data_IF_330356620421
#
_entry.id   IF_330356620421
#
_cell.length_a   1.000
_cell.length_b   1.000
_cell.length_c   1.000
_cell.angle_alpha   90.00
_cell.angle_beta   90.00
_cell.angle_gamma   90.00
#
_symmetry.space_group_name_H-M   'P 1'
#
loop_
_entity.id
_entity.type
_entity.pdbx_description
1 polymer ?
#
# COMPACT_ATOMS: atom_id res chain seq x y z
N UNK A 1 -5.86 -6.56 3.15
CA UNK A 1 -4.96 -5.35 3.30
C UNK A 1 -5.14 -4.42 2.54
N UNK A 2 -4.88 -3.27 3.38
CA UNK A 2 -4.68 -1.95 3.02
C UNK A 2 -3.43 -1.67 2.64
N UNK A 3 -3.38 -0.89 1.38
CA UNK A 3 -1.48 -0.75 1.16
C UNK A 3 -1.74 1.07 2.20
N UNK A 4 -2.74 1.48 2.44
CA UNK A 4 -2.36 2.70 3.10
C UNK A 4 -1.11 2.79 4.36
N UNK A 5 -1.45 1.63 4.68
CA UNK A 5 -0.51 1.24 6.25
C UNK A 5 1.29 0.95 5.34
N UNK A 6 1.37 0.85 3.98
CA UNK A 6 2.59 0.61 4.01
C UNK A 6 3.49 1.44 4.28
N UNK A 7 3.51 2.29 3.69
CA UNK A 7 4.39 3.48 4.09
C UNK A 7 4.96 4.00 5.41
N UNK A 8 3.88 4.18 6.72
CA UNK A 8 3.98 4.28 7.81
C UNK A 8 4.52 3.05 8.28
N UNK A 9 4.54 1.61 7.95
CA UNK A 9 5.03 0.51 8.65
C UNK A 9 6.87 0.89 8.24
N UNK A 10 6.73 0.69 6.87
CA UNK A 10 8.06 0.82 6.32
C UNK A 10 8.90 2.10 7.11
N UNK A 11 8.10 3.38 7.30
CA UNK A 11 9.54 3.94 8.10
C UNK A 11 9.66 3.72 9.63
N UNK A 12 8.63 2.94 10.13
CA UNK A 12 8.84 2.25 11.67
C UNK A 12 9.86 1.25 11.32
N UNK A 13 10.49 0.39 10.36
CA UNK A 13 11.25 -0.72 9.87
C UNK A 13 12.35 -0.16 10.08
N UNK A 14 12.11 0.83 8.99
CA UNK A 14 13.83 1.23 8.64
C UNK A 14 14.30 2.27 9.77
N UNK A 15 13.51 3.02 10.39
CA UNK A 15 13.43 3.59 11.98
C UNK A 15 14.31 2.61 12.95
N UNK A 16 13.43 1.16 13.28
CA UNK A 16 13.65 0.44 14.14
C UNK A 16 14.14 -1.07 13.22
N UNK A 17 15.54 -1.19 12.74
CA UNK A 17 15.58 -2.43 12.10
C UNK A 17 15.21 -3.71 13.07
N UNK A 18 15.32 -4.97 12.46
CA UNK A 18 14.78 -6.10 13.23
C UNK A 18 13.35 -6.55 13.96
N UNK A 19 13.67 -7.16 14.62
CA UNK A 19 12.74 -7.98 15.62
C UNK A 19 11.79 -6.82 16.76
N UNK A 20 12.40 -5.83 16.87
CA UNK A 20 12.21 -5.12 17.78
C UNK A 20 10.73 -3.73 16.98
N UNK A 21 11.49 -3.52 15.65
CA UNK A 21 10.83 -2.64 14.69
C UNK A 21 9.48 -3.90 14.86
N UNK A 22 9.68 -4.88 13.81
CA UNK A 22 8.31 -5.78 14.10
C UNK A 22 7.35 -5.63 15.18
N UNK A 23 7.77 -5.72 16.55
CA UNK A 23 7.07 -5.86 17.44
C UNK A 23 6.45 -4.03 17.96
N UNK A 24 6.88 -3.29 17.47
CA UNK A 24 6.66 -2.00 17.25
C UNK A 24 5.60 -2.12 16.55
N UNK A 25 6.01 -2.10 15.14
CA UNK A 25 4.52 -1.95 14.18
C UNK A 25 3.11 -2.92 14.62
N UNK A 26 3.31 -4.08 15.15
CA UNK A 26 2.29 -5.07 15.54
C UNK A 26 1.55 -4.50 16.47
N UNK A 27 2.40 -3.94 17.85
CA UNK A 27 1.92 -2.92 18.57
C UNK A 27 0.77 -1.93 18.12
N UNK A 28 1.87 -1.14 17.70
CA UNK A 28 0.81 -0.24 16.74
C UNK A 28 -0.56 -0.01 16.00
N UNK A 29 -0.29 -1.53 15.39
CA UNK A 29 -1.38 -2.02 14.29
C UNK A 29 -2.88 -2.48 15.52
N UNK A 30 -1.99 -3.21 16.89
CA UNK A 30 -3.07 -3.83 17.90
C UNK A 30 -4.13 -2.30 18.42
N UNK A 31 -2.87 -1.45 18.61
CA UNK A 31 -3.61 0.10 19.06
C UNK A 31 -4.92 0.41 18.49
N UNK A 32 -4.30 0.60 16.89
CA UNK A 32 -4.93 0.86 16.00
C UNK A 32 -6.71 -0.04 15.63
N UNK A 33 -6.39 -1.18 15.51
CA UNK A 33 -7.47 -1.95 15.82
C UNK A 33 -8.48 -1.56 16.65
N UNK A 34 -8.11 -1.33 18.31
CA UNK A 34 -8.85 -1.03 19.20
C UNK A 34 -9.63 0.24 19.21
N UNK A 35 -8.78 1.05 18.65
CA UNK A 35 -8.89 1.93 18.18
C UNK A 35 -10.26 2.24 17.21
N UNK A 36 -9.68 1.63 16.17
CA UNK A 36 -10.71 1.60 15.16
C UNK A 36 -11.90 1.23 15.88
N UNK A 37 -12.49 -0.10 16.35
CA UNK A 37 -13.13 -0.51 16.92
C UNK A 37 -13.98 0.39 17.94
N UNK A 38 -13.52 0.98 18.33
CA UNK A 38 -14.05 2.48 19.22
C UNK A 38 -14.60 3.75 18.30
N UNK A 39 -14.02 3.48 17.52
CA UNK A 39 -14.27 4.85 16.75
C UNK A 39 -15.25 4.69 15.71
N UNK A 40 -15.43 3.60 14.83
CA UNK A 40 -16.18 3.31 14.17
C UNK A 40 -17.70 3.92 14.57
N UNK A 41 -18.30 3.72 15.25
CA UNK A 41 -19.33 4.76 15.43
C UNK A 41 -19.72 6.49 14.95
N UNK A 42 -18.67 6.99 15.52
CA UNK A 42 -18.32 8.61 15.36
C UNK A 42 -17.68 8.49 13.67
N UNK A 43 -16.94 7.74 12.66
CA UNK A 43 -16.32 7.54 11.59
C UNK A 43 -17.88 7.36 11.10
N UNK A 44 -18.83 6.47 10.87
CA UNK A 44 -20.20 6.68 10.29
C UNK A 44 -20.96 7.54 10.36
N UNK A 45 -20.70 8.72 10.75
CA UNK A 45 -21.32 10.14 10.99
C UNK A 45 -20.47 11.48 10.28
N UNK A 46 -19.57 10.66 10.20
CA UNK A 46 -17.94 11.92 9.53
C UNK A 46 -18.63 12.03 8.10
N UNK A 47 -19.12 11.02 7.08
CA UNK A 47 -19.53 10.81 6.08
C UNK A 47 -19.12 11.98 5.07
N UNK A 48 -19.87 12.94 5.80
CA UNK A 48 -20.20 14.51 5.21
C UNK A 48 -18.96 15.56 5.08
N UNK A 49 -17.72 14.54 5.55
CA UNK A 49 -16.63 15.37 5.69
C UNK A 49 -15.48 14.31 4.44
N UNK A 50 -16.18 13.29 3.74
CA UNK A 50 -15.20 12.72 3.06
C UNK A 50 -16.57 12.61 1.82
N UNK A 51 -16.54 13.84 1.04
CA UNK A 51 -17.16 13.66 -0.41
C UNK A 51 -16.59 13.29 -1.60
N UNK A 52 -16.35 12.47 -2.30
CA UNK A 52 -16.18 12.16 -3.56
C UNK A 52 -15.16 13.11 -4.21
N UNK A 53 -14.90 14.10 -3.70
CA UNK A 53 -13.67 14.79 -3.93
C UNK A 53 -12.43 14.51 -3.26
N UNK A 54 -12.90 14.26 -2.26
CA UNK A 54 -11.90 14.10 -0.92
C UNK A 54 -11.42 12.49 -1.03
N UNK A 55 -12.57 11.82 -1.03
CA UNK A 55 -12.32 10.05 -1.07
C UNK A 55 -12.06 9.86 -2.65
N UNK A 56 -11.86 10.39 -3.88
CA UNK A 56 -11.46 10.25 -4.68
C UNK A 56 -10.05 10.89 -4.93
N UNK A 57 -9.89 11.70 -4.53
CA UNK A 57 -8.49 11.98 -4.38
C UNK A 57 -7.49 11.04 -3.87
N UNK A 58 -8.06 10.76 -2.50
CA UNK A 58 -7.06 9.88 -1.55
C UNK A 58 -6.54 8.84 -2.47
N UNK A 59 -7.93 8.01 -3.05
CA UNK A 59 -7.85 6.74 -3.51
C UNK A 59 -6.29 6.83 -5.22
N UNK A 60 -6.58 8.42 -5.61
CA UNK A 60 -5.76 8.68 -6.63
C UNK A 60 -4.53 8.51 -6.14
N UNK A 61 -4.06 9.37 -4.72
CA UNK A 61 -2.70 9.38 -4.06
C UNK A 61 -2.25 8.16 -3.94
N UNK A 62 -3.37 7.54 -3.19
CA UNK A 62 -2.45 5.69 -2.59
C UNK A 62 -2.02 5.12 -4.55
N UNK A 63 -2.94 4.85 -5.58
CA UNK A 63 -2.71 4.55 -6.55
C UNK A 63 -1.27 4.58 -6.91
N UNK A 64 -1.10 5.95 -7.28
CA UNK A 64 0.17 6.94 -7.74
C UNK A 64 1.22 6.64 -6.59
N UNK A 65 1.22 6.66 -5.76
CA UNK A 65 2.42 6.61 -4.68
C UNK A 65 2.60 4.83 -4.68
N UNK A 66 1.68 4.10 -5.02
CA UNK A 66 2.33 2.67 -4.97
C UNK A 66 2.61 2.00 -6.35
N UNK A 67 2.42 2.97 -7.27
CA UNK A 67 3.34 2.63 -8.23
C UNK A 67 4.69 2.18 -8.85
N UNK A 68 5.36 3.34 -7.78
CA UNK A 68 6.44 3.16 -7.64
C UNK A 68 7.08 1.63 -7.32
N UNK A 69 6.31 1.10 -5.79
CA UNK A 69 6.53 0.04 -5.31
C UNK A 69 6.82 -1.42 -6.81
N UNK A 70 5.74 -1.19 -7.49
CA UNK A 70 5.35 -2.07 -8.50
C UNK A 70 6.39 -1.31 -9.86
N UNK A 71 7.03 -0.41 -9.85
CA UNK A 71 8.22 -0.38 -10.96
C UNK A 71 9.85 -0.60 -10.00
N UNK A 72 9.73 -0.64 -8.74
CA UNK A 72 10.95 -0.81 -8.45
C UNK A 72 11.53 -2.29 -8.52
N UNK A 73 9.93 -2.95 -8.06
CA UNK A 73 9.92 -4.22 -8.49
C UNK A 73 10.51 -4.88 -9.60
N UNK A 74 9.57 -4.83 -11.03
CA UNK A 74 10.00 -5.01 -12.52
C UNK A 74 11.42 -4.53 -12.59
N UNK A 75 12.28 -3.55 -12.19
CA UNK A 75 13.29 -3.73 -11.94
C UNK A 75 14.30 -4.53 -11.20
N UNK A 76 13.62 -5.03 -10.24
CA UNK A 76 14.72 -5.94 -9.47
C UNK A 76 15.03 -5.18 -7.79
N UNK A 77 14.45 -4.31 -7.60
CA UNK A 77 14.19 -3.55 -6.72
C UNK A 77 13.15 -3.70 -5.36
N UNK A 78 13.33 -5.14 -4.68
CA UNK A 78 12.60 -5.48 -3.52
C UNK A 78 12.29 -4.43 -2.61
N UNK A 79 13.09 -3.64 -2.14
CA UNK A 79 13.16 -2.81 -0.60
C UNK A 79 14.16 -1.80 -1.07
N UNK A 80 14.00 -0.39 -0.86
CA UNK A 80 15.42 0.37 -1.19
C UNK A 80 14.88 1.97 -1.94
N UNK A 81 15.97 2.89 -1.76
CA UNK A 81 15.74 3.94 -2.40
C UNK A 81 15.65 3.34 -4.11
N UNK A 82 14.71 3.94 -4.99
CA UNK A 82 14.61 3.74 -6.56
C UNK A 82 16.22 4.03 -6.95
N UNK A 83 16.42 3.47 -7.83
CA UNK A 83 17.82 3.48 -8.53
C UNK A 83 19.11 4.12 -7.79
N UNK A 84 19.11 2.76 -6.76
CA UNK A 84 20.16 2.46 -5.79
C UNK A 84 21.55 2.85 -6.83
N UNK A 85 23.01 3.49 -6.69
CA UNK A 85 23.73 4.07 -7.08
C UNK A 85 24.66 2.91 -5.92
N UNK A 86 25.52 2.13 -6.43
CA UNK A 86 26.82 1.10 -5.96
C UNK A 86 28.28 2.46 -5.36
N UNK A 87 29.12 1.99 -5.04
CA UNK A 87 29.70 2.61 -4.12
C UNK A 87 30.89 1.90 -5.41
N UNK A 88 32.37 2.89 -6.01
CA UNK A 88 32.75 2.67 -7.06
C UNK A 88 34.15 2.13 -6.03
N UNK A 89 34.38 0.69 -6.49
CA UNK A 89 35.59 0.45 -5.75
C UNK A 89 37.17 1.16 -5.55
N UNK A 90 36.95 1.65 -7.34
CA UNK A 90 38.02 2.31 -7.59
C UNK A 90 38.34 3.62 -7.03
N UNK A 91 37.54 4.40 -6.97
CA UNK A 91 37.16 5.35 -6.72
C UNK A 91 37.05 5.61 -5.21
N UNK A 92 36.75 4.62 -4.24
CA UNK A 92 36.51 4.27 -3.18
C UNK A 92 38.26 4.60 -2.36
N UNK A 93 38.91 3.46 -3.26
CA UNK A 93 40.25 3.40 -2.59
C UNK A 93 41.42 4.44 -3.52
N UNK A 94 40.74 5.21 -4.52
CA UNK A 94 41.40 6.53 -5.02
C UNK A 94 41.31 7.52 -3.46
N UNK A 95 39.72 7.74 -2.66
CA UNK A 95 39.40 8.48 -1.57
C UNK A 95 40.56 8.01 -0.45
N UNK A 96 40.40 6.83 -0.41
CA UNK A 96 41.03 6.25 1.12
C UNK A 96 42.36 6.96 0.81
N UNK A 97 43.54 6.55 -0.60
CA UNK A 97 44.33 7.15 -0.87
C UNK A 97 45.01 8.58 -0.55
N UNK A 98 44.04 9.56 -1.33
CA UNK A 98 43.61 10.61 -0.83
C UNK A 98 43.89 11.15 0.68
N UNK A 99 43.16 10.52 1.63
CA UNK A 99 43.01 10.70 2.88
C UNK A 99 44.10 10.02 3.45
N UNK A 100 44.74 9.06 3.30
CA UNK A 100 45.53 8.57 3.82
C UNK A 100 47.35 9.61 3.47
N UNK A 101 47.19 10.19 2.72
CA UNK A 101 48.11 11.66 1.83
C UNK A 101 47.88 12.50 2.66
N UNK A 102 46.65 12.41 3.07
CA UNK A 102 46.27 14.24 3.14
C UNK A 102 46.64 14.06 5.25
N UNK A 103 46.75 12.67 5.60
CA UNK A 103 46.77 12.92 7.19
C UNK A 103 48.18 12.19 7.18
N UNK A 104 49.56 12.26 6.23
CA UNK A 104 50.54 11.88 6.44
C UNK A 104 51.54 13.02 6.56
N UNK A 105 51.08 14.01 6.50
CA UNK A 105 51.39 15.44 7.09
C UNK A 105 52.61 15.63 5.47
N UNK A 106 52.49 16.01 4.77
CA UNK A 106 53.19 16.37 3.52
C UNK A 106 52.80 17.03 2.14
N UNK A 107 50.55 17.22 2.37
CA UNK A 107 50.12 17.71 1.10
C UNK A 107 49.30 19.32 1.66
N UNK A 108 49.31 20.16 1.10
CA UNK A 108 48.02 21.29 1.09
C UNK A 108 46.96 21.12 1.13
N UNK A 109 46.47 19.52 1.43
CA UNK A 109 44.94 19.39 1.69
C UNK A 109 44.16 19.90 2.90
N UNK A 110 43.62 20.86 2.77
CA UNK A 110 42.16 21.51 3.57
C UNK A 110 41.81 20.38 4.27
N UNK A 111 41.91 20.51 5.80
CA UNK A 111 40.63 19.42 6.18
C UNK A 111 39.27 19.55 5.80
N UNK A 112 39.02 18.10 5.57
CA UNK A 112 37.78 17.58 4.94
C UNK A 112 36.34 18.23 6.30
N UNK A 113 35.50 19.26 5.38
CA UNK A 113 34.44 19.72 6.15
C UNK A 113 33.61 18.82 6.85
N UNK A 114 32.89 18.94 7.88
CA UNK A 114 31.74 18.46 8.24
C UNK A 114 31.14 17.68 7.82
N UNK A 115 30.30 16.61 6.75
CA UNK A 115 29.95 16.37 6.85
C UNK A 115 29.64 15.92 4.96
N UNK A 116 30.85 16.17 4.53
CA UNK A 116 31.48 16.11 2.97
C UNK A 116 31.85 14.90 3.13
N UNK A 117 31.32 14.05 2.15
CA UNK A 117 31.92 12.48 1.76
C UNK A 117 31.40 12.47 0.36
N UNK A 118 32.74 12.02 -0.28
CA UNK A 118 32.66 12.16 -1.62
C UNK A 118 32.26 10.41 -1.33
N UNK A 119 31.02 10.12 -2.23
CA UNK A 119 30.74 8.78 -2.50
C UNK A 119 31.11 8.74 -4.09
N UNK A 120 31.86 7.91 -4.08
CA UNK A 120 32.50 7.00 -5.52
C UNK A 120 31.24 6.05 -6.00
N UNK A 121 30.23 7.21 -6.69
CA UNK A 121 28.84 6.39 -6.93
C UNK A 121 28.84 5.64 -8.51
N UNK A 122 28.68 4.55 -8.42
CA UNK A 122 28.57 4.05 -9.97
C UNK A 122 27.04 3.18 -10.30
N UNK A 123 26.09 3.09 -11.06
CA UNK A 123 24.91 2.78 -11.52
C UNK A 123 25.27 1.50 -11.37
N UNK A 124 24.34 0.85 -10.72
CA UNK A 124 23.96 -0.16 -10.04
C UNK A 124 23.75 -1.52 -11.33
N UNK A 125 24.66 -2.09 -11.78
CA UNK A 125 24.14 -3.18 -12.94
C UNK A 125 23.16 -4.42 -12.76
N UNK A 126 22.81 -4.27 -11.32
CA UNK A 126 21.44 -5.31 -11.12
C UNK A 126 20.15 -4.49 -11.17
N UNK A 127 20.16 -3.63 -11.50
CA UNK A 127 19.59 -2.50 -11.63
C UNK A 127 18.87 -2.66 -12.76
N UNK A 128 17.39 -2.90 -12.65
CA UNK A 128 16.84 -2.77 -14.23
C UNK A 128 16.86 -3.71 -15.43
N UNK A 129 17.73 -5.05 -15.26
CA UNK A 129 18.00 -6.10 -15.94
C UNK A 129 16.97 -6.27 -16.99
N UNK A 130 17.54 -6.11 -18.39
CA UNK A 130 16.49 -6.53 -19.09
C UNK A 130 15.37 -7.73 -19.41
N UNK A 131 16.68 -8.83 -18.92
CA UNK A 131 15.72 -9.94 -18.47
C UNK A 131 14.33 -9.91 -17.31
N UNK A 132 14.63 -9.14 -16.13
CA UNK A 132 13.45 -8.64 -15.33
C UNK A 132 12.60 -7.79 -16.10
N UNK A 133 12.70 -6.71 -16.90
CA UNK A 133 11.86 -5.69 -17.44
C UNK A 133 11.33 -6.89 -18.93
N UNK A 134 11.52 -8.04 -19.54
CA UNK A 134 10.83 -8.61 -20.44
C UNK A 134 9.98 -9.15 -19.45
N UNK A 135 10.19 -9.83 -18.28
CA UNK A 135 9.49 -11.31 -17.84
C UNK A 135 8.46 -10.07 -16.96
N UNK A 136 8.77 -9.24 -16.66
CA UNK A 136 7.05 -8.28 -16.03
C UNK A 136 6.37 -8.04 -16.60
N UNK A 137 6.88 -7.43 -18.82
CA UNK A 137 5.93 -7.47 -19.71
C UNK A 137 5.31 -8.71 -20.00
N UNK A 138 5.53 -9.48 -20.10
CA UNK A 138 5.35 -10.50 -20.67
C UNK A 138 4.29 -10.92 -19.46
N UNK A 139 4.25 -10.95 -18.36
CA UNK A 139 3.34 -10.67 -17.35
C UNK A 139 2.24 -9.97 -17.85
N UNK A 140 2.06 -8.32 -17.74
CA UNK A 140 1.79 -7.50 -17.98
C UNK A 140 0.77 -8.46 -19.12
N UNK A 141 1.54 -8.20 -20.44
CA UNK A 141 1.02 -8.67 -21.80
C UNK A 141 0.26 -9.84 -21.77
N UNK A 142 0.61 -11.29 -20.60
CA UNK A 142 -0.69 -12.34 -20.53
C UNK A 142 -1.68 -11.65 -20.18
N UNK A 143 -2.05 -10.70 -18.63
CA UNK A 143 -3.09 -9.92 -17.88
C UNK A 143 -3.84 -9.25 -19.22
N UNK A 144 -3.33 -8.49 -19.93
CA UNK A 144 -3.94 -7.51 -20.56
C UNK A 144 -4.74 -8.29 -21.87
N UNK A 145 -3.90 -9.53 -21.91
CA UNK A 145 -4.09 -10.44 -23.10
C UNK A 145 -5.74 -10.94 -22.37
N UNK A 146 -5.47 -11.87 -21.65
CA UNK A 146 -6.68 -12.28 -20.94
C UNK A 146 -7.92 -11.40 -20.31
N UNK A 147 -7.10 -10.31 -20.05
CA UNK A 147 -8.81 -9.39 -19.39
C UNK A 147 -9.03 -8.92 -21.12
N UNK A 148 -8.82 -8.75 -21.97
CA UNK A 148 -9.20 -8.07 -23.45
C UNK A 148 -9.48 -9.35 -24.04
N UNK A 149 -9.69 -11.07 -23.78
CA UNK A 149 -9.93 -11.84 -24.61
C UNK A 149 -11.34 -12.96 -23.98
N UNK A 150 -10.57 -13.01 -22.78
CA UNK A 150 -11.71 -13.99 -22.03
C UNK A 150 -12.97 -13.18 -21.50
N UNK A 151 -13.62 -14.14 -21.25
CA UNK A 151 -15.03 -13.96 -20.79
C UNK A 151 -15.35 -14.82 -19.33
N UNK A 152 -16.64 -13.81 -19.01
CA UNK A 152 -16.60 -13.97 -17.44
C UNK A 152 -15.66 -14.17 -16.17
N UNK A 153 -15.25 -15.27 -15.55
CA UNK A 153 -14.00 -15.57 -14.93
C UNK A 153 -13.43 -15.53 -14.59
N UNK A 154 -12.88 -16.27 -16.04
CA UNK A 154 -11.50 -16.03 -16.41
C UNK A 154 -10.84 -14.25 -16.66
N UNK A 155 -11.52 -13.88 -17.18
CA UNK A 155 -11.38 -12.43 -17.00
C UNK A 155 -11.01 -11.22 -15.90
N UNK A 156 -11.56 -11.81 -14.88
CA UNK A 156 -11.81 -11.54 -13.40
C UNK A 156 -10.51 -11.84 -12.38
N UNK A 157 -10.14 -13.06 -12.73
CA UNK A 157 -8.62 -13.73 -12.45
C UNK A 157 -7.81 -13.55 -13.43
N UNK A 158 -7.70 -12.39 -13.95
CA UNK A 158 -6.39 -12.06 -15.33
C UNK A 158 -5.37 -11.55 -14.97
N UNK A 159 -5.18 -11.40 -13.52
CA UNK A 159 -3.99 -10.62 -12.45
C UNK A 159 -3.42 -12.02 -12.10
N UNK A 160 -4.17 -12.90 -11.39
CA UNK A 160 -3.61 -14.10 -11.03
C UNK A 160 -3.21 -15.24 -12.25
N UNK A 161 -3.68 -15.20 -13.71
CA UNK A 161 -3.15 -15.91 -14.60
C UNK A 161 -1.79 -15.50 -15.03
N UNK A 162 -2.01 -14.15 -15.19
CA UNK A 162 -0.29 -13.34 -15.46
C UNK A 162 0.81 -13.78 -14.36
N UNK A 163 0.30 -14.34 -12.86
CA UNK A 163 1.14 -14.43 -11.84
C UNK A 163 1.98 -15.98 -12.05
N UNK A 164 0.40 -16.74 -12.77
CA UNK A 164 1.08 -18.12 -12.76
C UNK A 164 1.55 -18.30 -13.62
N UNK A 165 1.32 -17.29 -15.32
CA UNK A 165 2.24 -17.54 -16.17
C UNK A 165 3.73 -17.00 -15.77
N UNK A 166 3.87 -15.94 -15.32
CA UNK A 166 4.75 -16.04 -14.83
C UNK A 166 6.17 -16.42 -13.99
N UNK A 167 4.83 -16.89 -13.18
CA UNK A 167 5.51 -18.28 -12.12
C UNK A 167 6.34 -19.01 -13.16
N UNK A 168 5.69 -19.90 -14.18
CA UNK A 168 6.00 -20.92 -14.39
C UNK A 168 7.50 -20.55 -15.57
N UNK A 169 7.17 -19.02 -15.88
CA UNK A 169 8.54 -19.11 -17.00
C UNK A 169 9.65 -18.35 -15.74
N UNK A 170 9.10 -17.99 -14.67
CA UNK A 170 10.68 -17.75 -14.02
C UNK A 170 10.82 -19.31 -13.51
N UNK A 171 10.25 -19.92 -13.60
CA UNK A 171 10.75 -21.41 -12.99
C UNK A 171 11.27 -22.09 -13.57
N UNK A 172 11.43 -22.10 -15.17
CA UNK A 172 11.94 -22.62 -16.21
C UNK A 172 13.26 -21.88 -16.34
N UNK A 173 13.40 -20.06 -16.02
CA UNK A 173 14.67 -19.49 -16.01
C UNK A 173 15.47 -19.75 -14.60
N UNK A 174 15.10 -21.04 -14.43
CA UNK A 174 15.55 -21.29 -13.10
C UNK A 174 15.91 -20.23 -11.98
N UNK A 175 14.93 -19.16 -11.83
CA UNK A 175 14.88 -17.74 -10.87
C UNK A 175 14.20 -17.92 -9.62
N UNK A 176 13.85 -19.63 -9.52
CA UNK A 176 12.93 -20.11 -8.62
C UNK A 176 13.74 -20.94 -7.27
N UNK A 177 13.46 -20.67 -6.22
CA UNK A 177 14.08 -21.63 -5.14
C UNK A 177 13.45 -22.50 -4.51
N UNK A 178 12.69 -23.83 -4.46
CA UNK A 178 11.62 -24.63 -4.02
C UNK A 178 12.10 -25.09 -2.48
N UNK A 179 13.39 -24.89 -1.99
CA UNK A 179 14.15 -25.43 -0.97
C UNK A 179 12.79 -25.40 0.75
N UNK A 180 12.69 -24.22 -0.11
CA UNK A 180 11.90 -23.31 1.34
C UNK A 180 10.62 -24.51 1.10
N UNK A 181 9.94 -24.92 0.00
CA UNK A 181 8.62 -25.29 -0.15
C UNK A 181 9.15 -26.75 -0.05
N UNK A 182 10.15 -27.76 0.02
CA UNK A 182 10.22 -29.17 0.08
C UNK A 182 10.56 -29.15 2.08
N UNK A 183 11.09 -27.83 2.95
CA UNK A 183 11.51 -28.12 3.88
C UNK A 183 10.42 -27.49 4.80
N UNK A 184 8.90 -27.11 4.59
CA UNK A 184 7.95 -26.30 5.19
C UNK A 184 6.52 -27.40 5.04
N UNK A 185 6.54 -27.86 6.35
CA UNK A 185 5.56 -28.39 7.01
C UNK A 185 3.90 -28.58 5.92
N UNK A 186 3.61 -29.57 5.87
CA UNK A 186 2.00 -29.69 5.59
C UNK A 186 1.34 -28.87 6.49
N UNK A 187 0.99 -28.74 7.65
CA UNK A 187 0.38 -27.92 8.79
C UNK A 187 1.42 -27.53 9.65
N UNK A 188 1.05 -26.38 10.03
CA UNK A 188 1.83 -24.96 11.22
C UNK A 188 0.57 -24.07 11.31
N UNK A 189 0.22 -23.88 12.71
CA UNK A 189 -1.11 -23.22 13.63
C UNK A 189 0.19 -22.00 13.54
N UNK A 190 -0.78 -20.64 13.04
CA UNK A 190 0.36 -19.44 13.15
C UNK A 190 0.41 -19.07 14.55
N UNK A 191 1.10 -18.69 15.11
CA UNK A 191 1.47 -18.25 16.42
C UNK A 191 1.04 -17.11 16.37
N UNK A 192 0.10 -16.25 17.46
CA UNK A 192 0.27 -15.55 17.78
C UNK A 192 1.41 -14.79 18.48
N UNK A 193 1.81 -13.35 17.93
CA UNK A 193 2.95 -12.92 18.32
C UNK A 193 4.15 -13.46 17.90
N UNK A 194 4.49 -13.82 16.89
CA UNK A 194 5.06 -14.56 16.59
C UNK A 194 6.83 -13.80 17.05
N UNK A 195 6.62 -12.65 16.58
CA UNK A 195 8.48 -11.75 17.75
C UNK A 195 8.36 -11.33 18.61
N UNK A 196 7.79 -11.76 19.49
CA UNK A 196 7.81 -11.62 20.91
C UNK A 196 6.56 -10.70 21.25
N UNK A 197 6.41 -10.22 22.44
CA UNK A 197 5.38 -9.48 23.13
C UNK A 197 5.24 -7.88 22.54
N UNK A 198 3.82 -7.57 21.96
CA UNK A 198 4.07 -6.25 21.18
C UNK A 198 4.69 -4.80 22.40
N UNK A 199 5.17 -3.99 21.68
CA UNK A 199 5.52 -2.76 21.99
C UNK A 199 4.58 -1.65 21.70
N UNK A 200 4.09 -1.10 22.90
CA UNK A 200 2.82 0.01 22.53
C UNK A 200 3.59 1.44 22.28
N UNK A 201 3.96 1.89 21.43
CA UNK A 201 3.91 3.12 21.27
C UNK A 201 3.35 4.22 20.67
N UNK A 202 2.94 4.74 21.65
CA UNK A 202 1.71 6.02 21.45
C UNK A 202 1.35 6.58 20.29
N UNK A 203 2.98 7.42 20.12
CA UNK A 203 3.01 7.63 18.79
C UNK A 203 3.12 7.44 17.69
N UNK A 204 3.15 6.14 17.76
CA UNK A 204 3.01 4.72 16.71
C UNK A 204 1.45 4.57 16.53
N UNK A 205 1.23 4.67 17.68
CA UNK A 205 -0.05 4.44 17.55
C UNK A 205 -1.13 5.50 17.21
N UNK A 206 -1.02 6.10 17.15
CA UNK A 206 -2.02 7.57 16.60
C UNK A 206 -1.72 7.83 15.38
N UNK A 207 -0.42 7.02 14.74
CA UNK A 207 0.21 7.05 13.36
C UNK A 207 -0.58 6.06 12.64
N UNK A 208 -0.62 4.76 13.21
CA UNK A 208 -1.35 3.67 12.74
C UNK A 208 -3.17 4.13 12.66
N UNK A 209 -3.43 4.73 13.94
CA UNK A 209 -4.94 4.91 13.92
C UNK A 209 -5.68 5.92 12.76
N UNK A 210 -4.77 7.31 12.60
CA UNK A 210 -4.97 8.09 11.56
C UNK A 210 -5.15 7.69 10.53
N UNK A 211 -4.43 6.04 9.91
CA UNK A 211 -4.13 5.30 9.05
C UNK A 211 -5.58 4.64 8.89
N UNK A 212 -6.01 3.95 9.90
CA UNK A 212 -7.40 3.55 10.24
C UNK A 212 -8.36 4.26 9.80
N UNK A 213 -8.63 5.52 10.23
CA UNK A 213 -9.72 6.40 9.51
C UNK A 213 -9.66 6.58 8.40
N UNK A 214 -8.57 6.53 7.07
CA UNK A 214 -8.47 6.66 6.23
C UNK A 214 -9.13 5.02 5.54
N UNK A 215 -8.67 4.10 5.91
CA UNK A 215 -9.48 2.86 5.48
C UNK A 215 -10.55 2.48 6.20
N UNK A 216 -11.40 3.11 6.88
CA UNK A 216 -12.42 3.43 7.30
C UNK A 216 -13.39 3.64 6.62
N UNK A 217 -13.11 5.20 5.84
CA UNK A 217 -13.81 5.98 5.06
C UNK A 217 -13.60 4.97 3.88
N UNK A 218 -12.49 4.04 2.84
CA UNK A 218 -12.27 3.38 2.50
C UNK A 218 -13.23 2.58 2.01
N UNK A 219 -13.58 1.82 3.64
CA UNK A 219 -14.35 0.89 3.45
C UNK A 219 -15.92 1.46 3.74
N UNK A 220 -16.08 2.11 3.90
CA UNK A 220 -17.47 2.86 3.75
C UNK A 220 -18.35 3.28 2.35
N UNK A 221 -17.48 3.84 1.58
CA UNK A 221 -17.66 3.37 -0.03
C UNK A 221 -18.17 2.47 -0.35
N UNK A 222 -16.95 1.42 -0.10
CA UNK A 222 -17.40 -0.12 -0.46
C UNK A 222 -18.66 -0.28 -0.35
N UNK A 223 -19.23 -0.51 1.33
CA UNK A 223 -20.16 -0.50 1.91
C UNK A 223 -21.56 -0.05 1.24
N UNK A 224 -21.37 1.07 0.65
CA UNK A 224 -22.38 1.94 -0.14
C UNK A 224 -22.86 1.38 -0.98
N UNK A 225 -21.69 1.15 -1.79
CA UNK A 225 -21.73 0.55 -3.32
C UNK A 225 -22.13 -0.85 -3.10
N UNK A 226 -21.87 -1.62 -2.45
CA UNK A 226 -22.16 -2.87 -2.39
C UNK A 226 -23.55 -3.22 -1.95
N UNK A 227 -24.35 -2.03 -1.28
CA UNK A 227 -25.77 -1.95 -0.72
C UNK A 227 -26.50 -1.47 -1.94
N UNK A 228 -25.96 -0.60 -3.00
CA UNK A 228 -26.86 -0.21 -4.04
C UNK A 228 -26.72 -1.66 -5.03
N UNK A 229 -26.02 -2.26 -5.36
CA UNK A 229 -25.78 -3.37 -6.30
C UNK A 229 -26.77 -4.44 -5.61
N UNK A 230 -26.67 -4.38 -4.24
CA UNK A 230 -27.66 -5.57 -3.83
C UNK A 230 -29.11 -5.47 -3.22
N UNK A 231 -29.24 -3.90 -3.78
CA UNK A 231 -30.65 -3.20 -3.52
C UNK A 231 -30.99 -3.32 -2.04
N UNK A 232 -29.90 -3.10 -1.30
CA UNK A 232 -30.14 -3.30 0.47
C UNK A 232 -29.98 -1.60 1.06
N UNK A 233 -30.48 -0.91 1.10
CA UNK A 233 -30.03 0.43 1.78
C UNK A 233 -29.94 0.01 3.42
N UNK A 234 -28.24 0.94 3.54
CA UNK A 234 -26.98 0.72 4.15
C UNK A 234 -27.65 1.56 5.46
N UNK A 235 -28.28 1.27 6.24
CA UNK A 235 -28.21 2.41 7.37
C UNK A 235 -26.71 2.67 8.62
N UNK A 236 -27.23 3.75 9.22
CA UNK A 236 -25.72 3.79 9.67
C UNK A 236 -25.21 3.19 10.86
N UNK A 237 -25.99 2.49 11.35
CA UNK A 237 -26.03 0.95 12.25
C UNK A 237 -25.15 -0.33 11.46
N UNK A 238 -25.59 -0.63 10.55
CA UNK A 238 -24.88 -1.63 9.77
C UNK A 238 -23.85 -0.93 9.36
N UNK A 239 -23.37 0.20 9.18
CA UNK A 239 -21.89 1.11 8.54
C UNK A 239 -20.78 1.02 10.15
N UNK A 240 -21.46 1.03 11.20
CA UNK A 240 -20.59 0.90 11.90
C UNK A 240 -20.56 -0.08 12.72
N UNK A 241 -20.96 -1.11 12.20
CA UNK A 241 -21.19 -2.58 12.24
C UNK A 241 -20.10 -3.22 11.15
N UNK A 242 -20.15 -2.89 10.25
CA UNK A 242 -19.04 -3.17 9.08
C UNK A 242 -17.28 -2.52 9.67
N UNK A 243 -17.90 -0.97 9.99
CA UNK A 243 -16.59 -0.89 10.24
C UNK A 243 -15.99 -1.00 11.33
N UNK A 244 -16.15 -1.21 12.68
CA UNK A 244 -16.19 -2.24 13.54
C UNK A 244 -15.53 -3.52 13.29
N UNK A 245 -15.66 -4.47 11.96
CA UNK A 245 -15.15 -5.77 11.75
C UNK A 245 -13.84 -5.33 11.28
N UNK A 246 -13.39 -4.25 10.77
CA UNK A 246 -12.10 -3.55 9.83
C UNK A 246 -11.42 -3.56 11.32
N UNK A 247 -12.01 -3.06 11.74
CA UNK A 247 -11.07 -2.39 13.08
C UNK A 247 -10.77 -4.09 14.37
N UNK A 248 -11.81 -4.78 14.44
CA UNK A 248 -11.47 -6.13 14.56
C UNK A 248 -10.16 -6.96 13.92
N UNK A 249 -10.63 -6.93 12.44
CA UNK A 249 -9.66 -7.82 11.58
C UNK A 249 -8.21 -6.95 11.95
N UNK A 250 -8.08 -5.69 11.71
CA UNK A 250 -6.90 -5.07 12.00
C UNK A 250 -6.19 -5.42 13.59
N UNK A 251 -6.87 -5.75 14.56
CA UNK A 251 -6.49 -5.81 15.66
C UNK A 251 -5.75 -7.41 16.02
N UNK A 252 -7.66 -8.06 15.19
CA UNK A 252 -6.48 -9.66 15.12
C UNK A 252 -5.25 -9.42 14.35
N UNK A 253 -5.76 -8.78 13.03
CA UNK A 253 -4.04 -9.04 12.39
C UNK A 253 -2.76 -8.44 12.76
N UNK A 254 -2.65 -7.69 13.60
CA UNK A 254 -1.43 -6.84 14.53
C UNK A 254 -1.39 -8.33 15.41
N UNK A 255 -2.37 -8.82 16.11
CA UNK A 255 -2.33 -10.58 17.17
C UNK A 255 -1.25 -10.77 16.42
N UNK A 256 -1.79 -11.89 15.22
CA UNK A 256 -1.22 -12.39 14.34
C UNK A 256 0.08 -12.27 12.98
N UNK A 257 0.70 -10.98 14.02
CA UNK A 257 1.79 -10.30 12.89
C UNK A 257 1.42 -10.02 11.49
N UNK A 258 0.35 -9.62 11.39
CA UNK A 258 0.05 -9.19 9.65
C UNK A 258 -0.56 -7.63 9.34
N UNK A 259 -0.91 -7.26 8.78
CA UNK A 259 -0.98 -5.82 8.10
C UNK A 259 -2.76 -5.69 8.52
N UNK A 260 -2.66 -4.21 8.70
CA UNK A 260 -4.16 -3.59 8.73
C UNK A 260 -5.43 -4.53 7.55
N UNK A 261 -6.64 -4.68 8.07
CA UNK A 261 -7.30 -4.97 7.32
C UNK A 261 -8.47 -4.06 6.50
N UNK A 262 -8.87 -4.34 5.55
CA UNK A 262 -9.65 -3.07 4.74
C UNK A 262 -10.63 -4.24 4.09
N UNK A 263 -12.07 -3.47 3.50
CA UNK A 263 -12.84 -3.89 2.89
C UNK A 263 -12.44 -4.11 1.13
N UNK A 264 -12.68 -4.95 0.39
CA UNK A 264 -11.49 -5.43 -1.01
C UNK A 264 -12.33 -5.12 -2.59
N UNK A 265 -12.45 -4.01 -3.19
CA UNK A 265 -13.29 -2.95 -4.13
C UNK A 265 -13.30 -4.12 -5.10
N UNK A 266 -12.27 -4.71 -5.48
CA UNK A 266 -12.60 -5.87 -6.29
C UNK A 266 -13.22 -7.18 -6.08
N UNK A 267 -14.03 -7.35 -4.62
CA UNK A 267 -14.74 -8.08 -4.23
C UNK A 267 -16.13 -7.41 -4.61
N UNK A 268 -16.56 -6.27 -4.26
CA UNK A 268 -17.73 -5.77 -4.87
C UNK A 268 -17.94 -5.74 -6.42
N UNK A 269 -16.87 -5.45 -6.96
CA UNK A 269 -16.96 -5.27 -8.51
C UNK A 269 -17.43 -6.69 -8.70
N UNK A 270 -17.30 -7.35 -8.15
CA UNK A 270 -17.61 -8.98 -8.72
C UNK A 270 -18.64 -9.54 -8.39
N UNK A 271 -19.50 -8.77 -7.51
CA UNK A 271 -20.49 -8.91 -7.09
C UNK A 271 -21.74 -8.58 -7.92
N UNK A 272 -21.32 -7.50 -8.62
CA UNK A 272 -21.88 -6.39 -10.09
C UNK A 272 -21.65 -7.65 -11.44
N UNK A 273 -20.72 -8.04 -11.35
CA UNK A 273 -20.44 -8.50 -12.90
C UNK A 273 -21.01 -10.01 -12.67
N UNK A 274 -21.20 -10.81 -11.41
CA UNK A 274 -21.54 -12.61 -11.64
C UNK A 274 -23.07 -12.20 -10.64
N UNK A 275 -23.33 -11.26 -10.67
CA UNK A 275 -24.90 -10.92 -9.93
C UNK A 275 -24.88 -11.76 -8.83
N UNK A 276 -23.66 -12.45 -8.15
CA UNK A 276 -23.84 -13.71 -7.06
C UNK A 276 -24.04 -12.61 -5.80
N UNK A 277 -25.18 -12.39 -5.18
CA UNK A 277 -25.20 -11.27 -3.85
C UNK A 277 -25.26 -12.16 -2.31
N UNK A 278 -24.63 -13.40 -2.53
CA UNK A 278 -24.84 -14.31 -1.54
C UNK A 278 -23.90 -14.09 -0.82
N UNK A 279 -23.89 -14.23 0.81
CA UNK A 279 -23.14 -13.97 1.45
C UNK A 279 -21.91 -14.84 2.27
N UNK A 280 -22.67 -15.76 1.90
CA UNK A 280 -22.22 -17.55 2.32
C UNK A 280 -20.80 -17.60 1.10
N UNK A 281 -20.85 -16.79 -0.02
CA UNK A 281 -19.83 -17.10 -1.05
C UNK A 281 -18.61 -16.51 -0.64
N UNK A 282 -18.33 -15.29 0.42
CA UNK A 282 -17.40 -14.74 1.17
C UNK A 282 -17.45 -15.55 2.28
N UNK A 283 -18.04 -16.03 2.90
CA UNK A 283 -18.08 -16.76 4.24
C UNK A 283 -16.76 -18.11 3.40
N UNK A 284 -17.82 -18.88 2.67
CA UNK A 284 -16.82 -20.02 2.26
C UNK A 284 -15.38 -19.66 1.38
N UNK A 285 -15.12 -18.78 0.89
CA UNK A 285 -14.07 -17.73 1.13
C UNK A 285 -12.94 -17.34 1.63
N UNK A 286 -13.74 -17.33 2.68
CA UNK A 286 -13.08 -17.03 3.67
C UNK A 286 -12.40 -18.26 4.73
N UNK A 287 -13.43 -19.74 4.66
CA UNK A 287 -12.88 -20.61 5.42
C UNK A 287 -11.36 -20.71 4.10
N UNK A 288 -11.76 -20.97 2.81
CA UNK A 288 -11.04 -21.58 1.56
C UNK A 288 -9.37 -20.94 2.67
N UNK A 289 -9.54 -19.59 2.47
CA UNK A 289 -8.16 -18.98 3.14
C UNK A 289 -7.87 -19.54 4.29
N UNK A 290 -8.30 -19.42 5.63
CA UNK A 290 -8.20 -19.90 6.67
C UNK A 290 -6.98 -21.39 6.59
N UNK A 291 -8.05 -22.33 5.86
CA UNK A 291 -7.22 -23.82 5.08
C UNK A 291 -5.92 -23.39 4.46
N UNK A 292 -5.90 -22.56 3.28
CA UNK A 292 -4.72 -22.66 3.25
C UNK A 292 -3.91 -21.98 3.57
N UNK A 293 -3.93 -20.90 4.68
CA UNK A 293 -3.28 -19.88 6.00
C UNK A 293 -2.52 -21.20 6.86
N UNK A 294 -3.31 -22.23 7.24
CA UNK A 294 -2.36 -23.24 7.52
C UNK A 294 -1.74 -24.23 7.10
N UNK A 295 -1.35 -24.38 5.52
CA UNK A 295 -1.12 -24.60 4.68
C UNK A 295 0.23 -24.25 4.77
N UNK A 296 1.88 -24.33 5.04
CA UNK A 296 3.02 -23.34 4.92
C UNK A 296 3.54 -23.44 3.70
N UNK A 297 3.54 -24.62 3.13
CA UNK A 297 3.96 -24.77 1.36
C UNK A 297 2.86 -23.71 0.73
N UNK A 298 1.96 -23.44 0.98
CA UNK A 298 1.22 -22.58 0.16
C UNK A 298 1.81 -21.15 -0.09
N UNK A 299 2.48 -21.02 1.21
CA UNK A 299 3.20 -19.26 2.07
C UNK A 299 4.62 -19.70 1.38
N UNK A 300 4.80 -20.88 0.89
CA UNK A 300 6.52 -21.02 0.61
C UNK A 300 6.71 -20.90 -0.57
N UNK A 301 5.51 -21.15 -1.47
CA UNK A 301 5.14 -21.38 -2.75
C UNK A 301 5.45 -19.76 -3.26
N UNK A 302 4.57 -18.92 -2.52
CA UNK A 302 4.12 -17.45 -3.16
C UNK A 302 5.60 -16.56 -2.50
N UNK A 303 6.16 -17.34 -1.63
CA UNK A 303 7.51 -16.48 -1.15
C UNK A 303 8.44 -17.05 -2.67
N UNK A 304 8.83 -18.19 -3.22
CA UNK A 304 9.67 -18.66 -4.10
C UNK A 304 9.30 -17.90 -5.44
N UNK A 305 8.20 -16.96 -5.73
CA UNK A 305 8.11 -16.15 -6.36
C UNK A 305 8.94 -15.02 -6.64
N UNK A 306 9.55 -14.34 -7.87
CA UNK A 306 10.23 -13.47 -7.87
C UNK A 306 9.28 -12.70 -8.00
N UNK A 307 9.68 -10.95 -7.00
CA UNK A 307 9.20 -9.73 -6.92
C UNK A 307 8.96 -9.51 -8.64
N UNK A 308 9.73 -9.43 -9.32
CA UNK A 308 9.44 -9.42 -11.01
C UNK A 308 8.43 -9.57 -11.37
N UNK A 309 7.89 -10.94 -10.87
CA UNK A 309 6.76 -10.87 -11.78
C UNK A 309 5.52 -10.99 -11.10
N UNK A 310 5.68 -10.28 -9.56
CA UNK A 310 4.65 -9.63 -9.24
C UNK A 310 4.58 -8.04 -8.87
N UNK A 311 5.94 -7.24 -9.59
CA UNK A 311 6.07 -6.03 -10.58
C UNK A 311 5.25 -5.73 -11.47
N UNK A 312 5.03 -6.98 -13.03
CA UNK A 312 4.03 -6.92 -13.96
C UNK A 312 2.44 -6.77 -13.33
N UNK A 313 1.90 -7.64 -12.45
CA UNK A 313 0.57 -7.49 -12.09
C UNK A 313 0.75 -6.38 -11.04
N UNK A 314 1.52 -5.98 -10.29
CA UNK A 314 1.53 -5.30 -9.34
C UNK A 314 1.26 -3.34 -10.05
N UNK A 315 1.55 -3.88 -11.27
CA UNK A 315 1.24 -2.10 -12.11
C UNK A 315 0.12 -2.45 -12.92
N UNK A 316 -0.62 -3.27 -12.85
CA UNK A 316 -1.57 -3.35 -13.01
C UNK A 316 -2.90 -3.40 -12.00
N UNK A 317 -2.55 -3.66 -10.80
CA UNK A 317 -3.00 -3.54 -9.62
C UNK A 317 -3.25 -2.35 -8.96
N UNK A 318 -1.87 -1.34 -8.81
CA UNK A 318 -1.61 -0.09 -8.52
C UNK A 318 -2.15 1.13 -9.45
N UNK A 319 -1.87 0.73 -10.77
CA UNK A 319 -2.99 1.60 -11.86
C UNK A 319 -4.26 1.66 -11.73
N UNK A 320 -4.71 -0.09 -11.38
CA UNK A 320 -6.11 0.21 -11.48
C UNK A 320 -6.97 0.69 -10.03
N UNK A 321 -6.18 0.99 -8.98
CA UNK A 321 -6.75 1.88 -7.89
C UNK A 321 -6.36 3.12 -8.21
N UNK A 322 -5.26 3.83 -8.96
CA UNK A 322 -5.17 5.08 -9.63
C UNK A 322 -6.52 5.42 -10.21
N UNK A 323 -6.74 4.76 -11.24
CA UNK A 323 -7.93 4.60 -12.30
C UNK A 323 -9.23 4.83 -11.82
N UNK A 324 -9.18 4.37 -10.47
CA UNK A 324 -10.52 3.85 -9.58
C UNK A 324 -10.64 5.42 -9.04
N UNK A 325 -9.92 5.50 -8.60
CA UNK A 325 -9.23 7.55 -7.77
C UNK A 325 -10.40 8.58 -8.73
N UNK A 326 -9.93 8.17 -10.24
CA UNK A 326 -9.98 9.04 -11.17
C UNK A 326 -11.32 8.98 -11.80
N UNK A 327 -11.60 7.60 -11.49
CA UNK A 327 -13.37 7.54 -12.01
C UNK A 327 -14.35 8.25 -10.67
N UNK A 328 -13.73 8.14 -9.79
CA UNK A 328 -14.83 8.77 -8.54
C UNK A 328 -14.70 10.25 -8.47
N UNK A 329 -14.01 10.64 -8.95
CA UNK A 329 -13.32 12.37 -9.56
C UNK A 329 -13.95 12.57 -10.91
N UNK A 330 -14.33 11.85 -11.34
CA UNK A 330 -15.28 12.11 -12.78
C UNK A 330 -16.88 12.38 -12.30
N UNK A 331 -17.02 11.95 -11.01
CA UNK A 331 -18.50 12.20 -10.80
C UNK A 331 -18.32 13.85 -10.31
N UNK A 332 -17.25 14.35 -10.13
CA UNK A 332 -17.42 15.79 -9.09
C UNK A 332 -17.69 16.86 -10.43
N UNK A 333 -17.99 18.14 -9.88
CA UNK A 333 -18.31 19.46 -11.07
C UNK A 333 -17.12 19.89 -10.64
N UNK A 334 -16.44 19.69 -11.62
CA UNK A 334 -14.99 20.40 -11.74
C UNK A 334 -15.26 21.79 -12.75
N UNK A 335 -16.43 22.01 -13.41
CA UNK A 335 -16.65 23.16 -14.37
C UNK A 335 -17.07 24.36 -13.03
N UNK A 336 -18.36 23.72 -12.54
CA UNK A 336 -19.09 25.15 -12.11
C UNK A 336 -18.03 25.49 -10.35
N UNK A 337 -17.57 24.18 -10.00
CA UNK A 337 -17.33 24.60 -8.20
C UNK A 337 -15.53 24.49 -9.16
N UNK A 338 -15.07 25.43 -8.83
CA UNK A 338 -13.17 25.31 -9.56
C UNK A 338 -12.63 25.13 -8.10
N UNK A 339 -13.19 25.05 -6.55
CA UNK A 339 -13.11 24.63 -5.44
C UNK A 339 -12.17 23.54 -5.45
N UNK A 340 -12.69 22.37 -5.92
CA UNK A 340 -12.75 21.11 -6.18
C UNK A 340 -11.21 20.92 -6.75
N UNK A 341 -10.86 21.70 -8.02
CA UNK A 341 -9.74 21.51 -8.58
C UNK A 341 -9.09 21.97 -7.71
N UNK A 342 -8.65 23.13 -6.89
CA UNK A 342 -7.84 22.88 -5.92
C UNK A 342 -7.65 21.93 -4.79
N UNK A 343 -8.42 21.65 -4.31
CA UNK A 343 -8.33 21.03 -3.47
C UNK A 343 -8.17 19.13 -4.04
N UNK A 344 -8.17 18.91 -5.16
CA UNK A 344 -7.18 17.60 -5.92
C UNK A 344 -6.27 18.19 -5.92
N UNK A 345 -5.59 19.18 -6.52
CA UNK A 345 -4.14 19.42 -6.94
C UNK A 345 -3.24 19.71 -5.85
N UNK A 346 -3.74 20.25 -4.79
CA UNK A 346 -3.21 20.69 -3.90
C UNK A 346 -2.67 19.26 -2.69
N UNK A 347 -4.01 18.30 -1.94
CA UNK A 347 -3.74 17.42 -1.68
C UNK A 347 -2.96 16.30 -2.60
N UNK A 348 -2.87 16.19 -3.98
CA UNK A 348 -2.17 15.28 -4.44
C UNK A 348 -0.70 15.52 -4.78
N UNK A 349 -0.27 17.28 -4.86
CA UNK A 349 0.79 17.51 -4.18
C UNK A 349 1.34 17.39 -3.20
N UNK A 350 1.04 17.46 -1.95
CA UNK A 350 0.98 17.06 -0.71
C UNK A 350 1.42 15.56 -0.34
N UNK A 351 0.58 14.80 -1.42
CA UNK A 351 0.74 13.32 -1.28
C UNK A 351 2.22 12.68 -1.93
N UNK A 352 2.63 13.58 -2.84
CA UNK A 352 3.60 13.41 -3.58
C UNK A 352 5.03 14.28 -2.74
N UNK A 353 4.77 14.43 -2.02
CA UNK A 353 6.40 15.07 -1.04
C UNK A 353 7.11 14.42 -0.64
N UNK A 354 6.54 13.15 0.05
CA UNK A 354 7.14 12.20 0.88
C UNK A 354 7.95 11.10 -0.58
N UNK A 355 7.35 11.21 -1.62
CA UNK A 355 7.76 10.15 -2.51
C UNK A 355 8.93 10.87 -3.47
N UNK A 356 9.01 12.09 -3.74
CA UNK A 356 10.03 12.89 -4.66
C UNK A 356 11.33 13.60 -3.83
N UNK A 357 10.80 13.72 -2.60
CA UNK A 357 11.68 14.50 -1.24
C UNK A 357 11.70 14.11 -0.66
N UNK A 358 12.42 12.58 -0.39
CA UNK A 358 12.38 11.95 1.09
C UNK A 358 12.48 12.65 2.40
N UNK A 359 13.80 13.47 2.13
CA UNK A 359 14.99 14.50 3.41
C UNK A 359 14.00 15.90 3.91
N UNK A 360 12.76 15.62 3.14
CA UNK A 360 11.82 17.27 3.58
C UNK A 360 11.91 17.52 4.84
N UNK A 361 12.12 16.64 5.88
CA UNK A 361 12.07 16.32 6.73
C UNK A 361 13.04 16.99 8.20
N UNK A 362 13.90 17.34 7.24
CA UNK A 362 15.59 17.77 8.02
C UNK A 362 15.40 18.84 9.01
N UNK A 363 13.95 19.55 9.20
CA UNK A 363 13.96 20.63 10.15
C UNK A 363 12.51 20.17 11.01
N UNK A 364 12.16 19.56 10.99
CA UNK A 364 10.85 18.54 11.45
C UNK A 364 11.05 17.86 12.71
N UNK A 365 10.90 18.07 13.80
CA UNK A 365 10.65 16.74 15.00
C UNK A 365 10.79 15.59 14.84
N UNK A 366 11.39 14.60 14.82
CA UNK A 366 11.99 13.45 14.44
C UNK A 366 10.77 12.86 14.94
N UNK A 367 9.61 13.28 16.38
CA UNK A 367 8.67 12.51 16.81
C UNK A 367 7.50 11.82 15.52
N UNK A 368 7.25 13.32 15.07
CA UNK A 368 6.42 13.09 13.28
C UNK A 368 6.72 12.90 12.27
N UNK A 369 8.18 11.94 12.37
CA UNK A 369 8.36 11.83 11.20
C UNK A 369 7.58 10.71 10.10
N UNK A 370 6.76 9.42 10.96
CA UNK A 370 6.06 8.38 11.11
C UNK A 370 5.15 8.55 10.26
N UNK A 371 4.20 10.12 10.93
CA UNK A 371 3.29 10.80 10.14
C UNK A 371 3.43 11.46 8.72
N UNK A 372 4.46 12.07 8.73
CA UNK A 372 4.38 12.84 7.73
C UNK A 372 5.24 12.04 5.92
N UNK A 373 6.30 10.72 6.65
CA UNK A 373 6.59 10.27 5.63
C UNK A 373 5.31 9.41 5.10
N UNK A 374 4.16 9.48 5.72
CA UNK A 374 3.22 9.15 4.88
C UNK A 374 2.39 9.81 3.67
N UNK A 375 3.02 10.01 2.80
CA UNK A 375 2.18 10.99 1.36
C UNK A 375 0.23 10.60 1.48
N UNK A 376 -0.21 9.27 1.53
CA UNK A 376 -1.44 9.24 1.97
C UNK A 376 -2.06 9.69 2.75
N UNK A 377 -1.71 10.13 3.92
CA UNK A 377 -1.63 10.76 5.21
C UNK A 377 -1.91 12.06 5.22
N UNK A 378 -0.78 12.30 4.01
CA UNK A 378 -0.54 13.79 4.21
C UNK A 378 -1.48 14.67 2.83
N UNK A 379 -2.08 13.96 2.30
CA UNK A 379 -3.14 14.00 0.87
C UNK A 379 -4.70 14.00 1.79
N UNK A 380 -4.68 12.63 2.48
CA UNK A 380 -5.87 13.02 3.27
C UNK A 380 -6.14 14.01 4.31
N UNK A 381 -5.36 14.56 5.02
CA UNK A 381 -5.68 15.54 5.77
C UNK A 381 -5.54 17.06 4.92
N UNK A 382 -4.73 17.21 3.49
CA UNK A 382 -4.74 18.45 2.72
C UNK A 382 -6.41 18.36 2.54
N UNK A 383 -6.75 16.91 1.55
CA UNK A 383 -7.84 17.04 1.29
C UNK A 383 -8.80 17.39 1.97
N UNK A 384 -9.03 16.94 3.17
CA UNK A 384 -10.34 17.05 4.58
C UNK A 384 -9.99 18.04 4.40
N UNK A 385 -8.88 19.42 5.36
CA UNK A 385 -8.91 20.37 5.38
C UNK A 385 -9.18 21.76 4.56
N UNK A 386 -8.73 21.40 3.08
CA UNK A 386 -9.39 22.01 1.94
C UNK A 386 -10.85 21.95 1.34
N UNK A 387 -11.58 21.01 1.74
CA UNK A 387 -12.90 20.84 1.39
C UNK A 387 -13.71 21.29 2.47
N UNK A 388 -13.22 21.31 3.75
CA UNK A 388 -13.79 21.88 5.06
C UNK A 388 -13.70 23.36 5.09
N UNK A 389 -12.75 24.05 3.91
CA UNK A 389 -12.26 25.40 4.18
C UNK A 389 -13.08 26.25 2.88
N UNK A 390 -13.10 25.35 1.39
CA UNK A 390 -13.81 25.88 0.40
C UNK A 390 -15.05 25.28 -0.13
N UNK A 391 -15.50 24.12 0.71
CA UNK A 391 -16.49 23.80 0.40
C UNK A 391 -17.99 23.50 1.73
N UNK A 392 -17.29 23.99 2.56
CA UNK A 392 -18.07 23.53 3.81
C UNK A 392 -18.11 22.30 4.01
N UNK A 393 -18.49 21.78 5.66
CA UNK A 393 -18.92 21.05 6.18
C UNK A 393 -20.29 19.89 5.57
N UNK A 394 -20.53 20.31 4.16
CA UNK A 394 -21.81 19.96 3.47
C UNK A 394 -22.26 19.17 2.86
N UNK A 395 -20.98 17.91 2.82
CA UNK A 395 -21.08 16.81 1.89
C UNK A 395 -22.34 15.85 2.19
N UNK A 396 -23.24 15.75 1.63
CA UNK A 396 -24.47 14.67 1.87
C UNK A 396 -23.96 13.45 1.60
N UNK A 397 -24.99 12.36 2.11
CA UNK A 397 -24.51 10.65 1.82
C UNK A 397 -25.12 10.69 0.78
N UNK A 398 -25.98 10.95 0.11
CA UNK A 398 -25.96 11.01 -1.60
C UNK A 398 -24.63 10.95 -2.03
N UNK A 399 -24.39 12.11 -2.23
CA UNK A 399 -22.45 12.41 -2.81
C UNK A 399 -21.64 11.31 -2.35
N UNK A 400 -21.60 10.80 -1.42
CA UNK A 400 -20.48 9.98 -0.99
C UNK A 400 -20.76 8.72 -1.57
N UNK A 401 -22.01 8.29 -1.78
CA UNK A 401 -23.34 6.89 -2.54
C UNK A 401 -23.17 6.68 -3.73
N UNK A 402 -23.41 7.77 -4.55
CA UNK A 402 -23.12 8.35 -6.37
C UNK A 402 -21.39 7.88 -6.63
N UNK A 403 -20.66 8.74 -5.56
CA UNK A 403 -19.23 8.27 -6.14
C UNK A 403 -18.52 6.98 -6.10
N UNK A 404 -19.27 6.35 -4.55
CA UNK A 404 -18.85 5.03 -4.57
C UNK A 404 -19.17 3.83 -5.50
N UNK A 405 -20.62 4.46 -5.84
CA UNK A 405 -21.02 3.49 -7.11
C UNK A 405 -19.99 3.59 -8.28
N UNK A 406 -19.89 5.25 -8.83
CA UNK A 406 -19.18 5.78 -9.60
C UNK A 406 -17.77 4.91 -9.78
N UNK A 407 -16.93 4.14 -8.77
CA UNK A 407 -15.87 3.81 -8.58
C UNK A 407 -16.22 1.80 -9.48
N UNK A 408 -17.67 1.87 -9.41
CA UNK A 408 -17.49 0.40 -9.49
C UNK A 408 -18.23 -0.22 -10.79
N UNK A 409 -18.69 0.96 -11.80
CA UNK A 409 -19.41 0.18 -12.58
C UNK A 409 -18.97 0.26 -14.12
#
# INVERSE_FOLDING_TARGET
VTFASVGPMVSIGLAHPGTEGARMIFGAIIGAGIFGVLVAPVVSRMLRFFPPVVTGTIILVIGVTLMRIGINWIFGLPVGPTSPKLVNPEHADWLKTVTEMAGAGGAAVPDQPRGFGLSATMNNPAYAPVSNIVLSLVVLATVLGVARFAKGFIANIAVLIGIVVGGVIAAALAMMNFSKVAAASWFAPIMPFHFGAPIFDPVLIVTMSLVMIVVMIESTGMFLALGDITGKKVTQPMLSAGLRMDGLGTLLGGMFNTFPYTSFSQNVGLVGVTGIRSRFVCVTGGVILVILGLIPKMGALVEALPTVVLGGAGLVMFGMVAATGIRILSGVDFKTNRNNLFIVAVALGFGMIPLIAPDFKMWLPHAIHPLIDSGILLASLAAVLLNMLFNGASGNVEDAREAAMAAEA
#
